data_IF_626516813692
#
_entry.id   IF_626516813692
#
_cell.length_a   1.000
_cell.length_b   1.000
_cell.length_c   1.000
_cell.angle_alpha   90.00
_cell.angle_beta   90.00
_cell.angle_gamma   90.00
#
_symmetry.space_group_name_H-M   'P 1'
#
loop_
_entity.id
_entity.type
_entity.pdbx_description
1 polymer ?
#
# COMPACT_ATOMS: atom_id res chain seq x y z
N UNK A 1 21.30 -44.77 44.88
CA UNK A 1 20.89 -43.99 43.64
C UNK A 1 20.82 -44.38 42.04
N UNK A 2 19.42 -45.30 42.56
CA UNK A 2 18.91 -45.92 41.05
C UNK A 2 17.46 -45.35 40.90
N UNK A 3 16.89 -44.74 41.51
CA UNK A 3 15.31 -44.67 41.52
C UNK A 3 15.45 -43.15 40.67
N UNK A 4 16.31 -42.27 40.22
CA UNK A 4 16.25 -40.90 38.92
C UNK A 4 16.36 -41.37 37.71
N UNK A 5 17.27 -42.30 37.16
CA UNK A 5 17.29 -42.90 35.99
C UNK A 5 16.23 -43.09 34.90
N UNK A 6 15.52 -43.63 35.97
CA UNK A 6 13.79 -44.85 34.97
C UNK A 6 12.79 -43.60 34.66
N UNK A 7 13.08 -42.21 35.49
CA UNK A 7 12.03 -41.39 35.16
C UNK A 7 12.86 -40.47 34.02
N UNK A 8 14.04 -40.39 34.02
CA UNK A 8 14.61 -39.82 32.52
C UNK A 8 14.54 -40.14 31.62
N UNK A 9 14.28 -41.53 31.56
CA UNK A 9 14.36 -42.36 29.89
C UNK A 9 12.99 -42.52 29.60
N UNK A 10 12.05 -42.38 30.63
CA UNK A 10 10.56 -42.31 30.24
C UNK A 10 10.65 -40.90 29.53
N UNK A 11 10.76 -39.82 30.36
CA UNK A 11 10.53 -38.47 29.58
C UNK A 11 10.92 -38.87 28.41
N UNK A 12 12.64 -39.14 28.05
CA UNK A 12 12.73 -39.40 26.51
C UNK A 12 12.31 -39.53 25.65
N UNK A 13 11.46 -40.85 26.06
CA UNK A 13 10.74 -42.03 25.23
C UNK A 13 9.48 -41.53 24.98
N UNK A 14 8.90 -40.27 26.32
CA UNK A 14 7.34 -40.09 25.72
C UNK A 14 7.76 -38.27 24.80
N UNK A 15 8.95 -37.87 25.12
CA UNK A 15 9.25 -36.62 23.97
C UNK A 15 9.67 -37.24 22.70
N UNK A 16 10.73 -38.31 22.63
CA UNK A 16 10.32 -38.98 21.41
C UNK A 16 9.34 -39.39 20.69
N UNK A 17 8.89 -39.95 21.38
CA UNK A 17 7.09 -40.59 20.48
C UNK A 17 6.21 -39.31 20.22
N UNK A 18 5.80 -38.24 20.89
CA UNK A 18 5.12 -37.04 20.50
C UNK A 18 6.11 -36.21 19.68
N UNK A 19 7.37 -36.14 19.35
CA UNK A 19 8.21 -35.31 18.20
C UNK A 19 8.20 -36.49 17.16
N UNK A 20 7.57 -37.46 16.86
CA UNK A 20 7.74 -38.72 15.94
C UNK A 20 5.98 -38.58 15.13
N UNK A 21 5.28 -37.99 16.39
CA UNK A 21 3.83 -38.29 15.87
C UNK A 21 3.62 -36.97 15.47
N UNK A 22 4.00 -35.69 15.51
CA UNK A 22 4.12 -34.18 15.43
C UNK A 22 4.60 -34.52 13.70
N UNK A 23 5.61 -35.51 13.53
CA UNK A 23 6.38 -35.53 11.94
C UNK A 23 5.56 -35.78 11.34
N UNK A 24 4.91 -37.17 11.77
CA UNK A 24 4.21 -38.15 11.07
C UNK A 24 2.40 -37.30 10.94
N UNK A 25 1.81 -36.42 11.45
CA UNK A 25 1.08 -35.70 11.69
C UNK A 25 1.18 -34.21 10.76
N UNK A 26 2.59 -33.34 10.67
CA UNK A 26 2.93 -32.77 10.15
C UNK A 26 3.36 -32.69 8.64
N UNK A 27 3.52 -33.78 8.52
CA UNK A 27 4.08 -34.22 7.12
C UNK A 27 2.41 -34.86 6.08
N UNK A 28 0.86 -35.15 6.89
CA UNK A 28 0.11 -35.47 6.87
C UNK A 28 -1.05 -34.36 6.03
N UNK A 29 -0.18 -33.06 6.37
CA UNK A 29 -1.65 -31.83 6.51
C UNK A 29 -0.41 -30.80 6.61
N UNK A 30 -0.15 -29.79 5.14
CA UNK A 30 -0.28 -28.50 4.98
C UNK A 30 0.59 -28.53 3.51
N UNK A 31 0.99 -29.23 2.59
CA UNK A 31 0.41 -28.41 1.14
C UNK A 31 -1.20 -28.47 0.64
N UNK A 32 -1.68 -28.05 1.47
CA UNK A 32 -3.27 -27.13 0.83
C UNK A 32 -2.70 -27.32 -0.50
N UNK A 33 -3.47 -27.35 -1.49
CA UNK A 33 -3.79 -27.08 -2.68
C UNK A 33 -3.17 -25.41 -3.25
N UNK A 34 -2.47 -25.12 -3.41
CA UNK A 34 -2.30 -23.58 -3.13
C UNK A 34 -3.46 -22.96 -4.44
N UNK A 35 -3.79 -22.29 -3.61
CA UNK A 35 -5.31 -21.39 -3.72
C UNK A 35 -5.21 -21.18 -5.24
N UNK A 36 -6.13 -21.42 -6.01
CA UNK A 36 -5.71 -20.97 -7.59
C UNK A 36 -5.96 -19.36 -7.78
N UNK A 37 -4.48 -18.45 -7.86
CA UNK A 37 -4.35 -17.03 -7.67
C UNK A 37 -5.11 -16.90 -8.74
N UNK A 38 -5.99 -16.38 -8.74
CA UNK A 38 -6.84 -15.66 -9.63
C UNK A 38 -6.32 -14.00 -10.19
N UNK A 39 -5.13 -14.39 -10.88
CA UNK A 39 -4.72 -12.83 -11.32
C UNK A 39 -5.19 -12.35 -12.14
N UNK A 40 -5.66 -11.43 -11.26
CA UNK A 40 -6.72 -10.32 -12.45
C UNK A 40 -5.85 -9.07 -12.78
N UNK A 41 -5.37 -9.61 -13.57
CA UNK A 41 -4.60 -8.98 -15.01
C UNK A 41 -5.36 -7.59 -15.12
N UNK A 42 -4.79 -6.42 -14.77
CA UNK A 42 -5.19 -5.24 -14.76
C UNK A 42 -5.22 -4.80 -16.24
N UNK A 43 -6.55 -4.93 -17.16
CA UNK A 43 -6.12 -4.22 -18.41
C UNK A 43 -5.95 -2.78 -18.64
N UNK A 44 -5.54 -2.10 -19.11
CA UNK A 44 -5.39 -0.87 -19.28
C UNK A 44 -6.21 -0.50 -20.21
N UNK A 45 -6.34 0.68 -20.44
CA UNK A 45 -7.36 1.00 -22.03
C UNK A 45 -6.54 0.92 -22.63
N UNK A 46 -7.07 0.66 -24.19
CA UNK A 46 -6.67 0.68 -25.67
C UNK A 46 -6.05 2.48 -25.88
N UNK A 47 -5.28 2.17 -26.16
CA UNK A 47 -4.56 3.75 -26.15
C UNK A 47 -4.92 4.46 -27.92
N UNK A 48 -5.32 3.66 -28.70
CA UNK A 48 -5.61 4.05 -30.08
C UNK A 48 -7.02 4.64 -30.07
N UNK A 49 -7.88 3.66 -29.37
CA UNK A 49 -9.06 4.08 -28.84
C UNK A 49 -9.43 5.41 -28.27
N UNK A 50 -8.56 5.39 -27.49
CA UNK A 50 -8.63 6.65 -26.32
C UNK A 50 -8.58 7.84 -27.12
N UNK A 51 -7.42 7.37 -28.20
CA UNK A 51 -7.19 8.99 -28.67
C UNK A 51 -8.32 9.03 -30.05
N UNK A 52 -8.97 8.00 -30.74
CA UNK A 52 -9.71 8.49 -31.31
C UNK A 52 -11.17 9.13 -31.19
N UNK A 53 -11.74 9.22 -29.50
CA UNK A 53 -12.31 9.82 -29.12
C UNK A 53 -12.19 11.23 -29.39
N UNK A 54 -13.57 11.92 -29.40
CA UNK A 54 -13.60 14.00 -29.67
C UNK A 54 -12.82 14.46 -27.92
N UNK A 55 -11.98 15.36 -28.39
CA UNK A 55 -10.71 16.12 -27.28
C UNK A 55 -12.02 15.90 -26.20
N UNK A 56 -13.31 16.72 -25.98
CA UNK A 56 -14.39 16.70 -25.30
C UNK A 56 -14.33 15.95 -24.54
N UNK A 57 -14.59 14.35 -24.77
CA UNK A 57 -14.63 13.53 -24.27
C UNK A 57 -13.53 13.09 -23.87
N UNK A 58 -12.28 12.88 -24.16
CA UNK A 58 -11.24 12.64 -23.29
C UNK A 58 -11.05 13.70 -22.00
N UNK A 59 -11.17 14.75 -22.11
CA UNK A 59 -11.27 15.72 -21.25
C UNK A 59 -12.30 15.37 -20.19
N UNK A 60 -13.92 15.20 -20.48
CA UNK A 60 -14.31 15.17 -19.44
C UNK A 60 -13.98 13.26 -18.50
N UNK A 61 -13.60 12.62 -19.57
CA UNK A 61 -12.99 11.37 -18.75
C UNK A 61 -11.88 11.42 -17.79
N UNK A 62 -11.10 12.39 -18.11
CA UNK A 62 -10.08 12.93 -17.47
C UNK A 62 -10.41 13.40 -15.77
N UNK A 63 -11.07 14.08 -16.50
CA UNK A 63 -11.76 15.04 -15.26
C UNK A 63 -12.67 14.43 -14.07
N UNK A 64 -13.17 13.26 -14.94
CA UNK A 64 -14.00 11.78 -14.22
C UNK A 64 -13.03 10.95 -12.75
N UNK A 65 -11.91 11.80 -13.24
CA UNK A 65 -11.05 10.66 -12.41
C UNK A 65 -9.79 11.70 -11.48
N UNK A 66 -10.34 11.54 -10.04
CA UNK A 66 -9.98 12.34 -9.14
C UNK A 66 -8.66 11.33 -8.20
N UNK A 67 -7.73 12.06 -8.56
CA UNK A 67 -6.33 11.52 -7.49
C UNK A 67 -6.43 12.44 -6.25
N UNK A 68 -6.07 11.77 -5.35
CA UNK A 68 -5.43 12.31 -4.02
C UNK A 68 -4.55 11.88 -3.92
N UNK A 69 -3.43 12.67 -3.92
CA UNK A 69 -1.77 12.40 -3.86
C UNK A 69 -1.60 12.58 -1.78
N UNK A 70 -1.35 11.13 -1.35
CA UNK A 70 -0.59 11.29 -0.20
C UNK A 70 1.02 10.99 -0.31
N UNK A 71 1.59 12.20 0.34
CA UNK A 71 3.64 12.11 0.26
C UNK A 71 3.67 11.90 1.45
N UNK A 72 3.82 10.78 1.78
CA UNK A 72 4.72 10.90 3.00
C UNK A 72 6.65 11.32 3.24
N UNK A 73 6.60 12.26 3.89
CA UNK A 73 8.18 13.21 3.88
C UNK A 73 8.27 13.27 4.82
N UNK A 74 9.54 13.68 4.88
CA UNK A 74 10.56 13.40 5.75
C UNK A 74 11.63 14.50 6.52
N UNK A 75 12.01 15.38 7.47
CA UNK A 75 12.55 16.79 7.37
C UNK A 75 13.89 16.65 7.07
N UNK A 76 14.51 15.96 7.70
CA UNK A 76 15.83 15.31 6.87
C UNK A 76 15.89 15.07 5.12
N UNK A 77 15.19 14.95 4.81
CA UNK A 77 14.97 14.88 3.07
C UNK A 77 14.39 16.17 2.55
N UNK A 78 14.48 17.24 3.17
CA UNK A 78 13.66 18.55 2.36
C UNK A 78 13.54 18.71 0.76
N UNK A 79 14.77 18.75 0.48
CA UNK A 79 15.12 18.41 -1.14
C UNK A 79 14.33 17.66 -1.73
N UNK A 80 14.00 16.38 -1.53
CA UNK A 80 13.16 15.52 -2.26
C UNK A 80 11.50 16.35 -2.29
N UNK A 81 11.33 16.42 -0.78
CA UNK A 81 10.12 17.40 -0.59
C UNK A 81 9.67 18.42 -1.34
N UNK A 82 11.03 19.35 -1.02
CA UNK A 82 10.68 20.44 -2.45
C UNK A 82 10.86 20.17 -4.12
N UNK A 83 11.40 18.79 -4.44
CA UNK A 83 11.60 18.60 -5.76
C UNK A 83 9.90 17.82 -6.21
N UNK A 84 9.50 17.12 -5.02
CA UNK A 84 7.99 16.65 -5.54
C UNK A 84 6.39 17.56 -5.31
N UNK A 85 6.85 18.18 -4.87
CA UNK A 85 6.02 19.57 -4.44
C UNK A 85 6.23 20.74 -5.33
N UNK A 86 7.17 20.86 -6.09
CA UNK A 86 7.66 21.51 -7.46
C UNK A 86 7.30 21.12 -8.60
N UNK A 87 7.34 20.03 -8.66
CA UNK A 87 6.76 18.72 -9.86
C UNK A 87 5.80 18.05 -10.08
N UNK A 88 5.83 16.96 -10.45
CA UNK A 88 4.65 15.84 -10.50
C UNK A 88 3.11 16.30 -9.65
N UNK A 89 3.72 16.30 -7.98
CA UNK A 89 2.18 16.83 -7.39
C UNK A 89 1.20 17.70 -8.16
N UNK A 90 1.99 18.40 -8.66
CA UNK A 90 1.15 19.64 -9.42
C UNK A 90 -0.47 19.41 -10.34
N UNK A 91 0.55 17.82 -10.76
CA UNK A 91 -0.92 17.23 -11.76
C UNK A 91 -1.44 16.11 -11.10
N UNK A 92 -1.72 16.05 -9.84
CA UNK A 92 -2.56 15.86 -8.90
C UNK A 92 -3.60 16.48 -8.79
N UNK A 93 -5.15 16.22 -8.48
CA UNK A 93 -6.42 16.78 -8.46
C UNK A 93 -6.00 17.53 -7.01
N UNK A 94 -5.14 16.92 -6.23
CA UNK A 94 -4.83 17.54 -4.55
C UNK A 94 -3.67 16.50 -4.26
N UNK A 95 -2.56 17.39 -3.51
CA UNK A 95 -1.48 16.68 -2.67
C UNK A 95 -1.60 17.27 -1.04
N UNK A 96 -1.26 16.75 -0.41
CA UNK A 96 -1.43 16.52 1.10
C UNK A 96 0.22 15.58 1.70
N UNK A 97 0.97 16.35 1.77
CA UNK A 97 2.33 15.89 2.67
C UNK A 97 2.57 15.49 4.33
N UNK A 98 2.96 14.70 4.68
CA UNK A 98 2.82 14.14 5.99
C UNK A 98 3.95 13.35 6.69
N UNK A 99 4.26 14.28 7.73
CA UNK A 99 5.94 14.43 8.60
C UNK A 99 5.21 13.51 9.68
N UNK A 100 6.38 13.06 10.34
CA UNK A 100 6.53 12.95 11.63
C UNK A 100 6.84 13.94 12.61
N UNK A 101 7.21 15.28 12.15
CA UNK A 101 6.79 16.58 12.89
C UNK A 101 6.70 17.87 11.91
N UNK A 102 6.19 18.74 12.75
CA UNK A 102 5.80 20.11 12.00
C UNK A 102 7.21 20.40 11.51
N UNK A 103 7.57 21.10 10.20
CA UNK A 103 8.57 22.16 9.49
C UNK A 103 7.70 23.41 8.92
N UNK A 104 8.76 24.51 9.41
CA UNK A 104 8.00 25.88 9.00
C UNK A 104 7.90 26.21 7.63
N UNK A 105 9.04 25.14 7.01
CA UNK A 105 9.27 25.67 5.33
C UNK A 105 8.19 24.93 4.45
N UNK A 106 7.69 24.40 5.03
CA UNK A 106 6.48 23.45 4.16
C UNK A 106 5.50 22.61 5.04
N UNK A 107 4.25 23.14 4.01
CA UNK A 107 3.00 23.10 4.96
C UNK A 107 3.11 21.44 4.82
N UNK A 108 2.62 20.58 5.82
CA UNK A 108 2.68 19.17 6.28
C UNK A 108 1.15 18.84 7.26
N UNK A 109 0.65 18.01 7.28
CA UNK A 109 0.50 17.08 8.35
C UNK A 109 0.98 16.89 9.50
N UNK A 110 1.03 16.98 10.84
CA UNK A 110 1.81 16.68 11.52
C UNK A 110 1.64 14.99 12.30
N UNK A 111 2.29 14.26 12.12
CA UNK A 111 1.90 12.50 12.50
C UNK A 111 2.42 12.42 13.77
N UNK A 112 3.09 13.37 14.46
CA UNK A 112 3.87 12.52 15.46
C UNK A 112 4.36 11.17 15.96
N UNK A 113 5.04 10.68 14.66
CA UNK A 113 5.47 9.55 14.84
C UNK A 113 6.60 9.26 13.79
N UNK A 114 7.96 8.49 13.97
CA UNK A 114 8.81 8.14 12.76
C UNK A 114 8.67 6.62 12.42
N UNK A 115 7.43 5.65 13.03
CA UNK A 115 7.44 4.67 12.26
C UNK A 115 6.25 4.67 11.53
N UNK A 116 6.96 4.43 9.99
CA UNK A 116 6.43 4.51 8.98
C UNK A 116 4.77 3.48 8.38
N UNK A 117 4.45 2.27 9.09
CA UNK A 117 3.38 1.82 9.14
C UNK A 117 2.26 2.55 10.07
N UNK A 118 2.53 3.12 11.34
CA UNK A 118 1.69 3.90 11.87
C UNK A 118 1.50 5.32 11.11
N UNK A 119 2.63 5.66 10.75
CA UNK A 119 2.14 7.08 10.06
C UNK A 119 1.62 7.04 8.92
N UNK A 120 1.47 5.70 8.02
CA UNK A 120 0.49 5.42 6.79
C UNK A 120 -0.88 5.29 6.92
N UNK A 121 -0.87 4.53 8.58
CA UNK A 121 -2.14 4.26 9.04
C UNK A 121 -2.55 5.91 9.16
N UNK A 122 -2.00 6.69 10.01
CA UNK A 122 -2.42 8.31 10.25
C UNK A 122 -2.90 8.95 9.30
N UNK A 123 -2.05 8.70 8.38
CA UNK A 123 -2.13 9.39 6.69
C UNK A 123 -3.40 8.84 6.00
N UNK A 124 -3.84 7.98 6.11
CA UNK A 124 -5.09 7.19 5.65
C UNK A 124 -6.03 7.26 6.22
N UNK A 125 -5.78 7.40 7.30
CA UNK A 125 -6.99 7.70 8.61
C UNK A 125 -7.93 9.84 8.17
N UNK A 126 -6.39 10.20 7.81
CA UNK A 126 -6.88 11.75 8.19
C UNK A 126 -7.65 11.73 6.43
N UNK A 127 -7.21 11.47 5.68
CA UNK A 127 -7.43 11.65 4.40
C UNK A 127 -8.20 11.32 3.97
N UNK A 128 -8.97 10.15 4.88
CA UNK A 128 -10.40 9.59 4.91
C UNK A 128 -11.36 10.50 5.71
N UNK A 129 -10.72 11.12 6.77
CA UNK A 129 -11.93 12.04 7.30
C UNK A 129 -11.93 13.35 6.88
N UNK A 130 -11.00 13.85 5.93
CA UNK A 130 -10.90 14.92 5.30
C UNK A 130 -11.10 15.39 4.38
N UNK A 131 -11.33 14.60 3.14
CA UNK A 131 -11.17 13.99 1.69
C UNK A 131 -12.45 12.90 1.09
N UNK A 132 -13.04 12.55 2.51
CA UNK A 132 -14.24 10.89 1.90
C UNK A 132 -15.28 11.79 0.47
N UNK A 133 -15.42 11.23 -0.30
CA UNK A 133 -16.11 11.62 -1.56
C UNK A 133 -15.80 13.02 -2.72
N UNK A 134 -14.90 13.53 -2.11
CA UNK A 134 -14.30 14.31 -3.21
C UNK A 134 -13.26 13.62 -4.09
N UNK A 135 -12.85 12.40 -3.95
CA UNK A 135 -11.57 11.88 -4.81
C UNK A 135 -11.75 10.50 -5.09
N UNK A 136 -12.05 9.54 -6.03
CA UNK A 136 -12.01 8.50 -6.28
C UNK A 136 -10.97 7.30 -6.26
N UNK A 137 -9.61 8.32 -6.22
CA UNK A 137 -8.39 7.18 -6.16
C UNK A 137 -7.58 8.18 -5.07
N UNK A 138 -6.72 7.26 -4.28
CA UNK A 138 -5.68 7.44 -3.82
C UNK A 138 -4.49 6.71 -3.60
N UNK A 139 -3.63 7.72 -4.15
CA UNK A 139 -2.29 7.03 -4.64
C UNK A 139 -1.08 7.98 -3.22
N UNK A 140 -0.74 6.95 -2.47
CA UNK A 140 0.24 7.01 -1.76
C UNK A 140 1.29 6.63 -1.89
N UNK A 141 2.47 7.53 -1.37
CA UNK A 141 3.94 7.38 -1.83
C UNK A 141 4.62 8.04 -0.58
N UNK A 142 6.31 7.66 -1.03
CA UNK A 142 7.21 8.13 -0.24
C UNK A 142 7.60 9.34 -1.16
N UNK A 143 8.57 10.48 -0.74
CA UNK A 143 9.06 11.61 -1.06
C UNK A 143 10.35 11.25 -2.00
N UNK A 144 10.67 10.33 -2.33
CA UNK A 144 11.88 9.94 -3.27
C UNK A 144 11.05 9.20 -4.60
N UNK A 145 9.94 8.96 -4.53
CA UNK A 145 8.81 8.80 -5.86
C UNK A 145 8.77 10.10 -6.70
N UNK A 146 8.72 9.54 -8.17
CA UNK A 146 8.70 10.29 -9.67
C UNK A 146 7.30 9.47 -9.91
N UNK A 147 6.30 10.54 -10.45
CA UNK A 147 5.17 10.01 -11.26
C UNK A 147 4.95 10.26 -12.20
N UNK A 148 3.79 9.91 -13.29
CA UNK A 148 3.18 10.84 -13.84
C UNK A 148 1.81 10.63 -13.83
N UNK A 149 1.09 11.64 -13.64
CA UNK A 149 -0.13 11.28 -12.63
C UNK A 149 -1.14 10.96 -14.10
N UNK A 150 -0.95 11.67 -14.80
CA UNK A 150 -1.91 10.86 -16.36
C UNK A 150 -1.93 9.53 -16.59
N UNK A 151 -0.77 9.02 -16.46
CA UNK A 151 0.01 7.66 -16.67
C UNK A 151 -1.08 7.15 -16.11
N UNK A 152 -0.88 7.36 -14.48
CA UNK A 152 -2.14 6.86 -13.33
C UNK A 152 -3.45 6.67 -13.60
N UNK A 153 -3.61 7.78 -14.25
CA UNK A 153 -5.05 8.24 -14.49
C UNK A 153 -5.79 7.17 -15.29
N UNK A 154 -4.53 7.47 -16.48
CA UNK A 154 -5.23 6.37 -17.59
C UNK A 154 -5.36 4.74 -17.37
N UNK A 155 -4.11 4.70 -16.17
CA UNK A 155 -4.31 3.23 -16.03
C UNK A 155 -5.41 2.66 -15.24
N UNK A 156 -6.07 3.53 -13.96
CA UNK A 156 -7.25 3.19 -13.52
C UNK A 156 -8.74 3.85 -14.44
N UNK A 157 -8.90 4.24 -15.48
CA UNK A 157 -10.00 5.22 -15.89
C UNK A 157 -11.08 4.14 -16.55
N UNK A 158 -10.74 2.97 -16.74
CA UNK A 158 -11.79 1.86 -16.58
C UNK A 158 -12.02 0.96 -15.78
N UNK A 159 -11.92 1.84 -14.61
CA UNK A 159 -11.85 0.89 -12.92
C UNK A 159 -13.19 1.79 -12.18
N UNK A 160 -13.85 1.10 -11.71
CA UNK A 160 -14.99 1.20 -10.97
C UNK A 160 -14.82 1.21 -9.51
N UNK A 161 -14.21 2.81 -9.20
CA UNK A 161 -13.64 2.88 -7.72
C UNK A 161 -14.69 1.86 -6.40
N UNK A 162 -15.68 1.93 -6.77
CA UNK A 162 -16.73 1.61 -5.54
C UNK A 162 -16.15 -0.24 -5.34
N UNK A 163 -15.22 -1.17 -6.46
CA UNK A 163 -15.15 -2.58 -6.73
C UNK A 163 -13.71 -2.41 -6.12
N UNK A 164 -13.22 -3.46 -5.40
CA UNK A 164 -12.09 -3.72 -5.03
C UNK A 164 -11.13 -4.23 -5.95
#
# INVERSE_FOLDING_TARGET
MIAEGNSFVKGVMFGGLFCLVITLFGNTRMYGDLPNHQHHHLQVPNKEELLSLPEAKRIELSQSIRVLCLVMVQPKEIGYWAAVRDTWTKHCDKAVFYSPESIKIFPSVNLETENKWIMTRKAVKHAYENYKGDFNWIFLVDSTTFAIIENLKFFVLNKDPAQP
#
